data_IF_669419322998
#
_entry.id   IF_669419322998
#
_cell.length_a   1.000
_cell.length_b   1.000
_cell.length_c   1.000
_cell.angle_alpha   90.00
_cell.angle_beta   90.00
_cell.angle_gamma   90.00
#
_symmetry.space_group_name_H-M   'P 1'
#
loop_
_entity.id
_entity.type
_entity.pdbx_description
1 polymer ?
#
# COMPACT_ATOMS: atom_id res chain seq x y z
N UNK A 1 -5.01 -14.43 -0.62
CA UNK A 1 -3.98 -14.47 -0.08
C UNK A 1 -2.51 -14.57 -1.11
N UNK A 2 -2.24 -15.11 -1.99
CA UNK A 2 -1.34 -14.55 -2.47
C UNK A 2 -1.06 -13.89 -3.83
N UNK A 3 -2.56 -13.14 -3.86
CA UNK A 3 -2.86 -12.10 -5.05
C UNK A 3 -2.96 -11.25 -4.35
N UNK A 4 -2.89 -10.80 -3.18
CA UNK A 4 -3.26 -9.63 -2.18
C UNK A 4 -0.97 -9.42 -2.12
N UNK A 5 -0.44 -10.43 -1.69
CA UNK A 5 1.21 -10.10 -1.80
C UNK A 5 1.48 -9.64 -2.65
N UNK A 6 0.70 -10.06 -4.01
CA UNK A 6 1.10 -9.59 -5.04
C UNK A 6 1.14 -7.74 -5.64
N UNK A 7 -0.49 -7.52 -4.87
CA UNK A 7 -0.63 -6.20 -4.75
C UNK A 7 0.11 -5.49 -3.70
N UNK A 8 0.94 -5.63 -2.78
CA UNK A 8 1.07 -5.34 -1.47
C UNK A 8 2.86 -5.01 -1.86
N UNK A 9 3.35 -5.88 -2.68
CA UNK A 9 4.72 -5.68 -3.57
C UNK A 9 4.64 -4.81 -4.58
N UNK A 10 4.10 -4.67 -5.46
CA UNK A 10 3.36 -3.33 -6.16
C UNK A 10 3.45 -2.12 -5.23
N UNK A 11 2.57 -2.09 -4.35
CA UNK A 11 2.36 -0.95 -3.18
C UNK A 11 3.74 -0.52 -2.55
N UNK A 12 4.48 -1.37 -2.11
CA UNK A 12 6.23 -1.14 -1.67
C UNK A 12 7.11 -0.46 -2.81
N UNK A 13 7.17 -1.03 -4.18
CA UNK A 13 7.32 -0.40 -5.40
C UNK A 13 7.11 0.72 -5.18
N UNK A 14 6.14 0.90 -5.53
CA UNK A 14 5.51 2.72 -6.02
C UNK A 14 5.79 3.75 -4.76
N UNK A 15 5.76 3.70 -3.41
CA UNK A 15 5.47 3.80 -2.45
C UNK A 15 7.35 3.96 -2.44
N UNK A 16 8.15 3.11 -2.52
CA UNK A 16 9.57 3.46 -2.24
C UNK A 16 10.17 4.43 -3.94
N UNK A 17 9.54 3.98 -4.95
CA UNK A 17 10.13 5.09 -6.35
C UNK A 17 9.55 5.79 -5.67
N UNK A 18 8.18 6.73 -5.53
CA UNK A 18 7.64 8.31 -5.35
C UNK A 18 8.44 8.53 -4.45
N UNK A 19 9.43 8.01 -3.38
CA UNK A 19 10.17 8.90 -2.37
C UNK A 19 11.84 9.33 -2.87
N UNK A 20 12.21 8.44 -4.15
CA UNK A 20 12.97 8.33 -4.48
C UNK A 20 13.57 9.14 -5.74
N UNK A 21 12.65 9.13 -6.78
CA UNK A 21 12.59 9.46 -8.01
C UNK A 21 11.08 10.48 -8.21
N UNK A 22 11.38 11.32 -9.05
CA UNK A 22 10.30 11.46 -9.99
C UNK A 22 9.54 10.75 -10.74
N UNK A 23 7.88 10.79 -10.86
CA UNK A 23 7.75 9.91 -11.54
C UNK A 23 6.63 10.45 -12.67
N UNK A 24 6.39 9.82 -13.22
CA UNK A 24 5.78 10.65 -14.76
C UNK A 24 4.64 10.50 -14.39
N UNK A 25 3.16 10.93 -15.32
CA UNK A 25 2.00 11.04 -14.71
C UNK A 25 1.12 9.71 -15.46
N UNK A 26 1.38 8.93 -15.90
CA UNK A 26 1.47 7.20 -16.21
C UNK A 26 1.60 6.38 -14.87
N UNK A 27 3.17 6.61 -14.71
CA UNK A 27 4.02 5.84 -13.29
C UNK A 27 2.74 6.05 -12.43
N UNK A 28 2.53 7.48 -11.72
CA UNK A 28 1.55 7.77 -10.55
C UNK A 28 0.08 7.33 -10.79
N UNK A 29 -0.23 6.86 -12.10
CA UNK A 29 -2.07 6.27 -12.17
C UNK A 29 -1.66 5.31 -12.34
N UNK A 30 -0.68 4.05 -12.79
CA UNK A 30 -0.47 3.16 -12.45
C UNK A 30 -0.65 2.39 -10.85
N UNK A 31 0.35 3.36 -9.82
CA UNK A 31 0.50 3.25 -8.84
C UNK A 31 -1.07 3.34 -7.87
N UNK A 32 -2.00 4.12 -8.36
CA UNK A 32 -3.15 4.53 -7.86
C UNK A 32 -3.71 3.46 -7.19
N UNK A 33 -3.88 2.29 -8.51
CA UNK A 33 -4.91 1.40 -8.80
C UNK A 33 -4.21 0.28 -7.40
N UNK A 34 -3.22 0.33 -7.01
CA UNK A 34 -2.51 -0.66 -5.98
C UNK A 34 -2.70 0.03 -4.45
N UNK A 35 -2.60 1.36 -4.99
CA UNK A 35 -3.00 2.37 -3.67
C UNK A 35 -4.18 1.89 -2.87
N UNK A 36 -5.29 2.23 -3.86
CA UNK A 36 -6.63 1.95 -3.55
C UNK A 36 -7.17 0.50 -3.37
N UNK A 37 -6.47 -0.73 -4.05
CA UNK A 37 -6.60 -1.97 -3.71
C UNK A 37 -6.26 -2.45 -2.36
N UNK A 38 -5.09 -1.55 -1.91
CA UNK A 38 -4.94 -1.64 -0.54
C UNK A 38 -5.64 -0.95 0.82
N UNK A 39 -5.98 0.27 0.16
CA UNK A 39 -7.08 1.16 1.05
C UNK A 39 -8.32 0.41 1.03
N UNK A 40 -8.79 -0.32 0.10
CA UNK A 40 -10.20 -1.57 0.21
C UNK A 40 -10.03 -2.72 0.82
N UNK A 41 -9.23 -3.31 1.06
CA UNK A 41 -8.35 -4.14 1.64
C UNK A 41 -8.60 -4.10 3.30
N UNK A 42 -8.10 -3.36 3.67
CA UNK A 42 -7.87 -2.46 4.86
C UNK A 42 -8.93 -1.94 5.75
N UNK A 43 -10.24 -1.13 4.60
CA UNK A 43 -10.91 -0.32 5.15
C UNK A 43 -12.61 -1.63 5.71
N UNK A 44 -13.00 -0.89 7.06
CA UNK A 44 -13.78 -1.66 7.79
C UNK A 44 -14.80 -1.72 6.15
N UNK A 45 -15.51 -3.28 6.81
CA UNK A 45 -16.79 -3.22 5.88
C UNK A 45 -18.20 -2.13 6.43
N UNK A 46 -18.78 -1.75 5.92
CA UNK A 46 -20.07 -1.04 6.27
C UNK A 46 -19.94 0.42 6.93
N UNK A 47 -18.41 1.27 6.44
CA UNK A 47 -18.23 2.47 6.76
C UNK A 47 -18.63 3.06 5.50
N UNK A 48 -19.18 4.18 5.35
CA UNK A 48 -19.46 4.49 4.42
C UNK A 48 -18.32 5.50 3.73
N UNK A 49 -18.14 5.65 2.56
CA UNK A 49 -17.40 6.55 1.77
C UNK A 49 -16.49 7.73 1.92
N UNK A 50 -15.33 8.02 2.27
CA UNK A 50 -15.01 8.98 2.70
C UNK A 50 -13.70 9.29 3.28
N UNK A 51 -13.43 10.04 4.13
CA UNK A 51 -12.03 10.62 4.52
C UNK A 51 -11.94 9.73 5.53
N UNK A 52 -12.89 9.50 6.91
CA UNK A 52 -12.86 8.52 7.82
C UNK A 52 -12.58 7.38 7.02
N UNK A 53 -13.21 6.63 6.46
CA UNK A 53 -12.93 5.22 5.61
C UNK A 53 -11.69 5.03 5.33
N UNK A 54 -10.92 6.19 5.02
CA UNK A 54 -9.81 6.33 4.10
C UNK A 54 -8.49 6.76 5.77
N UNK A 55 -9.19 6.87 6.19
CA UNK A 55 -8.16 6.98 7.62
C UNK A 55 -8.26 6.09 8.50
N UNK A 56 -9.53 5.20 8.81
CA UNK A 56 -9.38 3.91 9.13
C UNK A 56 -9.02 2.95 8.65
N UNK A 57 -8.79 2.99 7.37
CA UNK A 57 -8.37 1.78 6.26
C UNK A 57 -6.51 1.84 6.45
N UNK A 58 -6.43 3.06 6.39
CA UNK A 58 -4.78 3.27 7.04
C UNK A 58 -4.10 3.05 7.94
N UNK A 59 -4.90 3.34 9.08
CA UNK A 59 -4.04 2.71 10.53
C UNK A 59 -4.49 0.92 10.35
N UNK A 60 -5.52 0.94 10.35
CA UNK A 60 -5.61 -0.84 10.01
C UNK A 60 -4.54 -1.13 9.32
N UNK A 61 -4.17 -0.92 8.14
CA UNK A 61 -3.13 -1.52 7.30
C UNK A 61 -1.90 -1.19 7.99
N UNK A 62 -1.69 0.16 9.08
CA UNK A 62 -0.10 0.78 10.20
C UNK A 62 -0.29 -0.25 10.64
N UNK A 63 -0.97 -0.71 12.04
CA UNK A 63 -1.02 -1.70 13.25
C UNK A 63 -0.85 -3.46 12.11
N UNK A 64 -1.63 -3.94 10.96
CA UNK A 64 -1.13 -4.69 10.15
C UNK A 64 0.43 -4.90 9.95
N UNK A 65 0.35 -4.23 9.04
CA UNK A 65 2.50 -3.91 8.89
C UNK A 65 3.32 -4.08 10.48
N UNK A 66 2.55 -3.57 11.46
CA UNK A 66 3.45 -3.61 12.53
C UNK A 66 3.36 -5.23 12.96
N UNK A 67 2.32 -5.74 12.68
CA UNK A 67 2.11 -6.76 13.33
C UNK A 67 3.25 -8.23 12.54
N UNK A 68 3.06 -7.88 11.19
CA UNK A 68 3.71 -8.79 9.95
C UNK A 68 5.00 -8.07 9.46
N UNK A 69 6.26 -7.38 10.14
CA UNK A 69 7.12 -7.01 10.14
C UNK A 69 8.28 -7.55 9.20
N UNK A 70 8.58 -8.92 9.97
CA UNK A 70 9.14 -9.55 8.58
C UNK A 70 8.87 -9.91 7.35
N UNK A 71 7.53 -9.89 7.03
CA UNK A 71 6.86 -10.33 6.05
C UNK A 71 6.88 -8.80 5.48
N UNK A 72 6.40 -7.89 5.34
CA UNK A 72 6.65 -6.63 4.98
C UNK A 72 8.17 -5.91 4.49
N UNK A 73 9.19 -6.44 5.63
CA UNK A 73 10.81 -5.82 5.36
C UNK A 73 11.05 -7.01 3.89
N UNK A 74 10.51 -8.26 3.61
CA UNK A 74 10.90 -9.26 2.50
C UNK A 74 9.59 -8.33 1.25
N UNK A 75 9.27 -7.51 1.54
CA UNK A 75 8.43 -7.74 0.15
C UNK A 75 8.62 -5.56 -0.19
N UNK A 76 9.53 -5.02 0.90
CA UNK A 76 10.04 -3.72 0.26
C UNK A 76 11.23 -3.84 -0.17
N UNK A 77 11.35 -3.33 -1.52
CA UNK A 77 12.83 -3.62 -2.25
C UNK A 77 13.72 -2.99 -1.36
N UNK A 78 15.12 -3.58 -1.27
CA UNK A 78 15.83 -3.54 -0.47
C UNK A 78 16.49 -2.05 -1.08
N UNK A 79 16.55 -0.78 -0.35
CA UNK A 79 17.41 0.62 -0.86
C UNK A 79 18.84 0.05 -0.68
N UNK A 80 19.18 -0.32 -2.03
CA UNK A 80 20.72 -0.31 -2.26
C UNK A 80 21.45 1.35 -1.97
N UNK A 81 21.88 1.02 -0.62
CA UNK A 81 23.28 1.89 -0.73
C UNK A 81 24.00 2.62 -1.65
#
# INVERSE_FOLDING_TARGET
MPEFLTVLALYYACATTATTLPMSHADVMACMDHYEAVKTHFAPEGEPTGPQRSRTAYLNFKDWEQANQDLVDSLRPLRRN
#
